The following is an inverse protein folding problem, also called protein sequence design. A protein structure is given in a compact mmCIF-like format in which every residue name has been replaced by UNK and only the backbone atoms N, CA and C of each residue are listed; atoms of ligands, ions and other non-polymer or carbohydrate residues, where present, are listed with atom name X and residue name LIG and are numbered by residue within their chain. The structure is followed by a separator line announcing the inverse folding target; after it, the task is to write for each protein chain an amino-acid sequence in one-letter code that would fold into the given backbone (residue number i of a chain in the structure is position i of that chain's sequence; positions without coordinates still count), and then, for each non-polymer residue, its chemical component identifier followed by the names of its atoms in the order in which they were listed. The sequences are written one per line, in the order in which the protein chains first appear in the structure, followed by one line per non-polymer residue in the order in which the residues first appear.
data_IF_853242895853
#
_entry.id   IF_853242895853
#
_cell.length_a   1.000
_cell.length_b   1.000
_cell.length_c   1.000
_cell.angle_alpha   90.00
_cell.angle_beta   90.00
_cell.angle_gamma   90.00
#
_symmetry.space_group_name_H-M   'P 1'
#
loop_
_entity.id
_entity.type
_entity.pdbx_description
1 polymer ?
#
# COMPACT_ATOMS: atom_id res chain seq x y z
N UNK A 1 -10.91 10.95 -19.14
CA UNK A 1 -9.20 10.28 -19.00
C UNK A 1 -8.34 10.71 -17.86
N UNK A 2 -7.70 9.83 -17.21
CA UNK A 2 -7.23 9.82 -15.74
C UNK A 2 -5.68 9.37 -15.72
N UNK A 3 -4.27 9.80 -15.53
CA UNK A 3 -3.23 9.30 -15.61
C UNK A 3 -2.88 8.86 -14.41
N UNK A 4 -2.02 7.76 -14.47
CA UNK A 4 -1.46 6.36 -13.72
C UNK A 4 -0.04 6.60 -13.85
N UNK A 5 0.72 6.13 -12.94
CA UNK A 5 2.05 5.97 -13.05
C UNK A 5 2.22 4.02 -12.75
N UNK A 6 1.72 2.83 -13.66
CA UNK A 6 1.95 1.89 -13.37
C UNK A 6 3.10 1.49 -12.89
N UNK A 7 3.27 0.47 -11.75
CA UNK A 7 4.34 -0.10 -11.56
C UNK A 7 4.61 -1.44 -12.02
N UNK A 8 6.02 -1.37 -12.49
CA UNK A 8 6.22 -2.37 -12.98
C UNK A 8 7.77 -3.11 -12.74
N UNK A 9 7.83 -4.27 -12.41
CA UNK A 9 9.02 -5.22 -12.01
C UNK A 9 10.32 -4.73 -12.63
N UNK A 10 11.28 -4.60 -12.19
CA UNK A 10 12.97 -4.07 -12.70
C UNK A 10 14.13 -4.78 -12.82
N UNK A 11 14.75 -5.14 -13.29
CA UNK A 11 16.26 -5.55 -12.74
C UNK A 11 17.28 -4.77 -12.83
N UNK A 12 17.02 -3.50 -13.17
CA UNK A 12 17.87 -2.59 -13.61
C UNK A 12 18.24 -1.66 -12.21
N UNK A 13 19.49 -1.49 -11.81
CA UNK A 13 19.91 -0.05 -10.34
C UNK A 13 19.80 0.71 -11.10
N UNK A 14 18.44 1.09 -10.85
CA UNK A 14 18.44 2.66 -11.53
C UNK A 14 18.01 3.07 -9.79
N UNK A 15 18.04 4.68 -9.64
CA UNK A 15 18.24 5.79 -8.98
C UNK A 15 15.93 5.18 -7.93
N UNK A 16 15.47 4.53 -8.96
CA UNK A 16 14.39 3.63 -8.56
C UNK A 16 14.65 2.29 -7.34
N UNK A 17 15.76 2.60 -6.43
CA UNK A 17 15.78 1.91 -5.32
C UNK A 17 14.79 2.48 -3.85
N UNK A 18 14.53 3.27 -4.67
CA UNK A 18 13.49 4.23 -4.19
C UNK A 18 11.63 3.61 -4.22
N UNK A 19 11.81 2.59 -4.86
CA UNK A 19 10.15 1.76 -5.07
C UNK A 19 10.05 0.48 -5.51
N UNK A 20 9.70 -0.28 -4.30
CA UNK A 20 9.84 -1.80 -4.33
C UNK A 20 8.42 -2.58 -3.79
N UNK A 21 8.51 -3.72 -3.90
CA UNK A 21 7.63 -4.44 -3.37
C UNK A 21 8.42 -5.72 -2.32
N UNK A 22 7.88 -5.92 -0.91
CA UNK A 22 8.66 -6.69 -0.09
C UNK A 22 9.99 -6.15 0.37
N UNK A 23 10.48 -7.11 0.95
CA UNK A 23 11.92 -6.88 0.89
C UNK A 23 11.95 -5.98 3.08
N UNK A 24 12.78 -5.26 3.28
CA UNK A 24 12.90 -4.59 4.56
C UNK A 24 12.46 -3.14 4.37
N UNK A 25 12.28 -2.20 5.02
CA UNK A 25 11.73 -0.86 4.92
C UNK A 25 12.54 0.07 6.00
N UNK A 26 12.55 1.11 5.75
CA UNK A 26 12.76 2.23 6.62
C UNK A 26 11.54 2.75 7.86
N UNK A 27 11.54 2.05 9.74
CA UNK A 27 10.33 2.14 10.00
C UNK A 27 11.09 2.46 11.29
N UNK A 28 10.42 3.46 12.17
CA UNK A 28 10.72 3.97 13.22
C UNK A 28 10.24 3.29 14.36
N UNK A 29 10.32 2.58 15.51
CA UNK A 29 10.19 1.81 16.20
C UNK A 29 9.60 0.15 15.98
N UNK A 30 8.99 -0.56 16.75
CA UNK A 30 9.10 -1.73 16.54
C UNK A 30 8.43 -2.27 15.23
N UNK A 31 8.83 -3.33 14.27
CA UNK A 31 7.96 -3.79 13.46
C UNK A 31 6.44 -3.43 13.63
N UNK A 32 5.62 -3.39 13.02
CA UNK A 32 3.81 -3.61 13.30
C UNK A 32 3.59 -5.01 13.54
N UNK A 33 2.92 -5.39 14.31
CA UNK A 33 2.10 -6.06 14.64
C UNK A 33 0.31 -5.93 14.51
N UNK A 34 -0.16 -7.02 13.97
CA UNK A 34 -1.79 -6.82 14.20
C UNK A 34 -2.35 -6.74 15.36
N UNK A 35 -3.44 -6.88 16.13
CA UNK A 35 -4.16 -7.32 17.17
C UNK A 35 -4.04 -8.92 17.50
N UNK A 36 -4.00 -9.59 16.71
CA UNK A 36 -3.10 -10.95 17.16
C UNK A 36 -1.66 -11.14 17.49
N UNK A 37 -1.29 -10.19 17.76
CA UNK A 37 0.51 -10.27 17.86
C UNK A 37 1.40 -10.66 16.28
N UNK A 38 0.74 -11.12 15.59
CA UNK A 38 1.38 -11.60 14.56
C UNK A 38 2.11 -10.17 13.22
N UNK A 39 2.98 -10.39 13.12
CA UNK A 39 3.85 -9.45 12.21
C UNK A 39 3.10 -9.00 11.13
N UNK A 40 3.55 -8.08 10.51
CA UNK A 40 2.34 -7.57 9.46
C UNK A 40 4.16 -7.70 8.55
N UNK A 41 3.10 -7.92 6.94
CA UNK A 41 3.73 -8.54 6.05
C UNK A 41 4.24 -6.61 5.29
N UNK A 42 5.24 -6.67 5.08
CA UNK A 42 5.05 -5.69 3.83
C UNK A 42 4.86 -5.81 2.75
N UNK A 43 4.48 -5.32 2.38
CA UNK A 43 3.38 -5.41 0.49
C UNK A 43 4.37 -4.21 -0.64
N UNK A 44 4.35 -2.79 0.11
CA UNK A 44 5.09 -2.25 -0.49
C UNK A 44 5.78 -0.81 -0.06
N UNK A 45 6.69 -0.38 -0.48
CA UNK A 45 7.31 0.89 -0.43
C UNK A 45 7.81 1.78 -1.06
N UNK A 46 8.09 3.22 -0.90
CA UNK A 46 8.22 4.29 -1.97
C UNK A 46 8.75 5.39 -1.21
N UNK A 47 9.73 6.30 -1.62
CA UNK A 47 10.60 7.31 -0.44
C UNK A 47 9.79 8.48 -1.20
N UNK A 48 9.34 9.16 -0.06
CA UNK A 48 8.16 10.43 0.05
C UNK A 48 9.01 11.38 -0.99
N UNK A 49 10.13 11.77 -1.48
CA UNK A 49 10.87 12.44 -2.31
C UNK A 49 9.96 11.85 -3.79
N UNK A 50 9.89 11.01 -4.53
CA UNK A 50 9.64 10.34 -5.53
C UNK A 50 8.36 10.38 -5.22
N UNK A 51 7.10 9.60 -4.45
CA UNK A 51 6.02 10.35 -3.94
C UNK A 51 5.12 11.33 -4.40
N UNK A 52 5.88 12.64 -3.64
CA UNK A 52 5.66 13.54 -3.72
C UNK A 52 5.36 14.32 -4.72
N UNK A 53 6.67 13.73 -6.14
CA UNK A 53 6.65 14.38 -7.11
C UNK A 53 5.35 13.63 -8.09
N UNK A 54 5.08 12.48 -7.62
CA UNK A 54 3.50 11.98 -8.51
C UNK A 54 2.42 12.34 -8.87
N UNK A 55 2.75 12.71 -7.02
CA UNK A 55 1.43 13.65 -6.13
C UNK A 55 1.69 14.90 -5.43
N UNK A 56 1.92 15.59 -5.90
CA UNK A 56 1.93 17.37 -5.53
C UNK A 56 1.68 17.55 -4.32
N UNK A 57 0.53 17.20 -3.89
CA UNK A 57 -0.43 18.04 -3.09
C UNK A 57 0.12 17.29 -1.45
N UNK A 58 0.73 16.02 -1.44
CA UNK A 58 0.88 15.31 -0.35
C UNK A 58 1.54 16.08 0.68
N UNK A 59 2.63 16.68 0.46
CA UNK A 59 3.88 17.26 0.86
C UNK A 59 4.53 17.21 1.93
N UNK A 60 4.84 15.13 1.80
CA UNK A 60 5.56 14.58 2.98
C UNK A 60 6.92 15.18 3.15
N UNK A 61 7.56 14.79 4.70
CA UNK A 61 8.77 15.31 4.38
C UNK A 61 10.05 13.99 3.73
N UNK A 62 10.89 14.91 2.98
CA UNK A 62 11.96 14.75 2.25
C UNK A 62 12.59 13.67 2.87
N UNK A 63 13.42 12.75 2.27
CA UNK A 63 14.44 11.74 2.56
C UNK A 63 13.41 10.57 3.96
N UNK A 64 11.98 10.29 3.56
CA UNK A 64 11.54 9.24 4.50
C UNK A 64 11.42 8.51 3.41
N UNK A 65 10.44 7.15 4.01
CA UNK A 65 9.97 6.17 3.14
C UNK A 65 8.56 6.03 3.87
N UNK A 66 7.61 5.92 2.80
CA UNK A 66 6.15 5.36 3.24
C UNK A 66 6.06 3.96 2.98
N UNK A 67 5.18 3.03 3.68
CA UNK A 67 5.38 1.64 3.86
C UNK A 67 4.23 1.41 3.93
N UNK A 68 3.85 0.15 3.57
CA UNK A 68 2.56 -0.22 3.85
C UNK A 68 2.67 -1.90 3.46
N UNK A 69 2.09 -1.64 5.15
CA UNK A 69 1.37 -3.34 6.06
C UNK A 69 0.43 -4.01 5.92
N UNK A 70 0.45 -5.43 5.69
CA UNK A 70 -0.93 -6.46 6.08
C UNK A 70 -0.61 -7.04 6.08
N UNK A 71 -1.69 -7.72 7.22
CA UNK A 71 -1.80 -8.81 7.53
C UNK A 71 -2.11 -9.80 6.47
N UNK A 72 -0.84 -10.92 6.79
CA UNK A 72 -0.75 -11.96 6.05
C UNK A 72 -0.29 -13.21 6.57
N UNK A 73 -0.99 -14.61 6.52
CA UNK A 73 -1.25 -16.00 7.42
C UNK A 73 -1.42 -17.25 6.38
N UNK A 74 -0.47 -18.07 6.08
CA UNK A 74 -0.83 -18.97 5.42
C UNK A 74 -1.72 -20.10 6.30
N UNK A 75 -1.51 -20.08 7.43
CA UNK A 75 -2.15 -20.93 8.47
C UNK A 75 -3.29 -20.38 8.97
N UNK A 76 -3.89 -19.49 8.51
CA UNK A 76 -5.12 -18.97 8.75
C UNK A 76 -5.73 -17.93 8.32
N UNK A 77 -7.15 -18.04 7.94
CA UNK A 77 -7.91 -16.66 6.84
C UNK A 77 -7.92 -15.49 7.92
N UNK A 78 -7.71 -14.66 7.17
CA UNK A 78 -7.32 -13.39 7.32
C UNK A 78 -7.51 -12.33 6.26
N UNK A 79 -8.40 -12.95 5.31
CA UNK A 79 -9.15 -11.67 4.32
C UNK A 79 -9.78 -10.85 4.84
N UNK A 80 -10.84 -11.54 6.03
CA UNK A 80 -11.75 -10.31 6.88
C UNK A 80 -11.16 -9.00 7.69
N UNK A 81 -9.89 -9.93 7.97
CA UNK A 81 -9.39 -8.30 9.02
C UNK A 81 -8.59 -7.49 7.60
N UNK A 82 -8.80 -7.19 6.38
CA UNK A 82 -8.11 -6.64 5.66
C UNK A 82 -9.51 -6.37 4.75
N UNK A 83 -10.52 -6.45 4.49
CA UNK A 83 -11.47 -6.15 3.27
C UNK A 83 -12.10 -5.10 3.88
N UNK A 84 -12.74 -4.44 3.34
CA UNK A 84 -13.41 -3.33 3.18
C UNK A 84 -14.52 -2.98 2.13
N UNK A 85 -15.87 -3.22 2.03
CA UNK A 85 -16.78 -3.23 1.61
C UNK A 85 -17.67 -1.78 1.39
N UNK A 86 -17.09 -0.94 2.50
CA UNK A 86 -17.91 0.40 2.33
C UNK A 86 -18.63 0.67 3.87
N UNK A 87 -18.79 0.09 4.49
CA UNK A 87 -19.00 -0.03 6.31
C UNK A 87 -18.33 0.69 7.11
N UNK A 88 -19.22 1.15 8.50
CA UNK A 88 -18.22 1.63 9.37
C UNK A 88 -17.52 0.57 10.43
N UNK A 89 -18.54 -0.47 10.45
CA UNK A 89 -17.94 -1.64 11.26
C UNK A 89 -16.39 -2.00 10.75
N UNK A 90 -16.45 -2.44 9.62
CA UNK A 90 -14.82 -2.90 8.92
C UNK A 90 -14.04 -1.56 8.98
N UNK A 91 -14.37 -0.50 8.26
CA UNK A 91 -13.35 0.90 8.70
C UNK A 91 -13.02 0.71 10.38
N UNK A 92 -13.80 0.79 11.06
CA UNK A 92 -13.33 0.54 12.71
C UNK A 92 -12.47 -0.91 12.63
N UNK A 93 -13.00 -1.72 12.70
CA UNK A 93 -12.32 -3.04 12.29
C UNK A 93 -10.76 -2.75 11.72
N UNK A 94 -10.51 -2.40 10.88
CA UNK A 94 -8.89 -2.26 10.13
C UNK A 94 -8.18 -1.23 10.97
N UNK A 95 -8.71 -0.29 11.21
CA UNK A 95 -8.25 0.57 12.31
C UNK A 95 -7.78 0.20 13.27
N UNK A 96 -7.71 -1.19 13.54
CA UNK A 96 -7.19 -1.84 14.97
C UNK A 96 -6.07 -2.09 14.06
N UNK A 97 -5.13 -1.89 13.62
CA UNK A 97 -4.00 -2.03 12.68
C UNK A 97 -3.84 -3.59 12.25
N UNK A 98 -4.79 -4.31 11.83
CA UNK A 98 -4.86 -5.26 10.73
C UNK A 98 -3.83 -5.06 9.17
N UNK A 99 -4.01 -3.48 9.21
CA UNK A 99 -3.32 -3.18 8.32
C UNK A 99 -2.11 -1.76 8.58
N UNK A 100 -1.15 -1.36 8.21
CA UNK A 100 -0.37 -0.27 8.51
C UNK A 100 0.29 0.44 7.60
N UNK A 101 -0.10 2.00 7.21
CA UNK A 101 0.68 2.65 6.69
C UNK A 101 1.92 3.38 7.65
N UNK A 102 3.27 3.42 7.27
CA UNK A 102 4.18 4.29 8.18
C UNK A 102 5.16 5.13 7.16
N UNK A 103 5.51 5.84 7.65
CA UNK A 103 6.80 6.73 7.43
C UNK A 103 8.22 7.07 8.19
N UNK A 104 9.49 5.81 7.90
CA UNK A 104 10.63 6.19 8.73
C UNK A 104 11.17 6.72 7.58
N UNK A 105 12.87 7.73 8.21
CA UNK A 105 13.74 8.05 7.87
C UNK A 105 14.84 6.69 7.64
N UNK A 106 15.45 7.03 6.91
CA UNK A 106 16.28 6.05 5.79
C UNK A 106 17.60 5.65 7.25
N UNK A 107 17.72 6.25 8.17
CA UNK A 107 18.51 5.40 9.37
C UNK A 107 17.62 4.49 9.95
N UNK A 108 16.43 4.37 9.35
CA UNK A 108 15.46 3.20 10.27
C UNK A 108 15.77 2.24 10.18
N UNK A 109 16.38 1.49 8.88
CA UNK A 109 15.89 0.26 7.88
C UNK A 109 15.96 -0.95 8.92
N UNK A 110 15.12 -1.51 8.55
CA UNK A 110 14.98 -2.84 9.43
C UNK A 110 14.34 -3.98 8.49
N UNK A 111 14.49 -5.31 8.99
CA UNK A 111 13.46 -6.51 8.20
C UNK A 111 12.62 -7.28 8.91
N UNK A 112 11.65 -7.79 7.95
CA UNK A 112 10.54 -8.60 9.15
C UNK A 112 11.19 -10.01 8.91
N UNK A 113 10.35 -10.27 9.68
CA UNK A 113 9.95 -11.42 10.06
C UNK A 113 9.28 -12.68 8.87
N UNK A 114 7.95 -12.16 8.69
CA UNK A 114 7.45 -12.50 7.63
C UNK A 114 7.51 -11.95 5.98
N UNK A 115 8.11 -12.34 5.13
CA UNK A 115 9.22 -11.89 4.09
C UNK A 115 8.77 -12.31 2.63
N UNK A 116 8.50 -11.36 1.98
CA UNK A 116 7.82 -11.14 0.56
C UNK A 116 9.30 -10.63 -0.09
N UNK A 117 9.53 -11.75 -1.36
CA UNK A 117 10.62 -11.41 -1.81
C UNK A 117 10.53 -10.66 -2.70
N UNK A 118 11.90 -9.67 -2.31
CA UNK A 118 12.53 -7.96 -2.94
C UNK A 118 12.38 -8.04 -4.27
N UNK A 119 11.25 -7.31 -4.78
CA UNK A 119 11.43 -6.51 -6.33
C UNK A 119 11.15 -5.18 -6.17
N UNK A 120 12.71 -4.65 -6.96
CA UNK A 120 12.52 -3.31 -7.41
C UNK A 120 11.43 -3.19 -8.33
N UNK A 121 10.99 -1.91 -8.65
CA UNK A 121 10.44 -1.22 -9.38
C UNK A 121 10.49 -0.25 -10.09
N UNK A 122 10.03 -0.20 -11.46
CA UNK A 122 10.34 1.39 -12.27
C UNK A 122 8.56 1.74 -12.25
N UNK A 123 8.59 2.44 -12.89
CA UNK A 123 7.23 3.54 -13.15
C UNK A 123 7.04 3.68 -14.72
N UNK A 124 6.04 3.31 -15.45
CA UNK A 124 5.07 3.75 -16.62
C UNK A 124 4.06 4.53 -16.29
N UNK A 125 4.19 5.46 -17.01
CA UNK A 125 2.97 6.34 -17.87
C UNK A 125 1.85 5.86 -18.27
N UNK A 126 0.53 5.82 -18.16
CA UNK A 126 -0.58 5.41 -18.75
C UNK A 126 -1.81 5.96 -18.26
N UNK A 127 -2.48 6.42 -19.47
CA UNK A 127 -3.89 6.96 -19.75
C UNK A 127 -4.97 5.71 -19.41
N UNK A 128 -5.57 5.94 -18.23
CA UNK A 128 -7.06 5.36 -18.16
C UNK A 128 -8.22 6.02 -18.74
N UNK A 129 -8.88 5.36 -19.80
CA UNK A 129 -10.23 5.66 -19.64
C UNK A 129 -11.12 5.87 -19.22
N UNK A 130 -12.54 6.71 -19.14
CA UNK A 130 -13.24 6.68 -17.97
C UNK A 130 -14.53 5.24 -17.70
N UNK A 131 -14.10 4.43 -18.59
CA UNK A 131 -14.76 3.25 -18.34
C UNK A 131 -13.85 2.23 -18.00
N UNK A 132 -12.84 2.45 -18.00
CA UNK A 132 -11.71 1.09 -17.49
C UNK A 132 -11.70 0.94 -16.10
N UNK A 133 -11.76 -0.46 -15.35
CA UNK A 133 -11.19 -0.74 -14.39
C UNK A 133 -9.53 -1.79 -14.31
N UNK A 134 -8.56 -1.01 -13.33
CA UNK A 134 -7.69 -1.19 -13.75
C UNK A 134 -7.39 -2.82 -12.91
N UNK A 135 -7.07 -3.51 -13.77
CA UNK A 135 -6.29 -4.92 -12.65
C UNK A 135 -4.75 -4.89 -12.73
N UNK A 136 -4.06 -4.00 -12.70
CA UNK A 136 -2.55 -3.67 -12.37
C UNK A 136 -2.25 -2.29 -11.33
N UNK A 137 -1.21 -2.69 -10.64
CA UNK A 137 -0.87 -1.83 -9.20
C UNK A 137 -0.41 -0.11 -9.99
N UNK A 138 -0.57 0.82 -9.13
CA UNK A 138 -0.36 2.21 -9.84
C UNK A 138 -0.37 2.76 -8.82
N UNK A 139 0.56 4.25 -9.02
CA UNK A 139 0.47 5.68 -8.06
C UNK A 139 -0.63 6.35 -9.26
N UNK A 140 -1.55 6.98 -8.27
CA UNK A 140 -2.38 8.46 -8.49
C UNK A 140 -2.88 8.59 -7.43
N UNK A 141 -3.25 10.17 -7.77
CA UNK A 141 -4.48 10.95 -6.96
C UNK A 141 -5.98 11.08 -7.23
N UNK A 142 -5.93 9.82 -8.63
CA UNK A 142 -6.96 10.01 -9.33
C UNK A 142 -7.84 8.60 -8.62
N UNK A 143 -8.80 8.60 -8.10
CA UNK A 143 -9.53 7.46 -7.69
C UNK A 143 -10.32 6.90 -8.88
N UNK A 144 -9.70 5.00 -9.02
CA UNK A 144 -9.91 4.45 -10.06
C UNK A 144 -11.87 3.81 -10.33
N UNK A 145 -12.09 3.35 -11.16
CA UNK A 145 -13.49 2.72 -10.92
C UNK A 145 -13.30 0.98 -10.61
N UNK A 146 -13.98 0.78 -9.93
CA UNK A 146 -13.94 -0.28 -8.77
C UNK A 146 -13.99 0.02 -7.38
N UNK A 147 -13.17 1.06 -7.18
CA UNK A 147 -13.45 1.22 -5.52
C UNK A 147 -14.82 1.34 -4.94
N UNK A 148 -15.07 0.61 -4.56
CA UNK A 148 -16.69 1.12 -4.08
C UNK A 148 -16.33 2.11 -2.44
N UNK A 149 -16.32 3.38 -2.99
CA UNK A 149 -15.81 4.53 -2.05
C UNK A 149 -16.99 4.44 -0.54
N UNK A 150 -16.10 5.23 0.37
CA UNK A 150 -16.66 5.04 1.26
C UNK A 150 -16.45 7.16 2.00
N UNK A 151 -17.59 7.99 2.14
CA UNK A 151 -17.51 9.26 2.31
C UNK A 151 -16.74 9.34 3.50
N UNK A 152 -16.78 8.63 4.96
CA UNK A 152 -15.60 8.90 5.38
C UNK A 152 -14.26 9.07 5.42
N UNK A 153 -14.33 7.74 4.60
CA UNK A 153 -12.79 7.76 3.93
C UNK A 153 -12.43 9.03 3.47
N UNK A 154 -12.89 9.41 2.50
CA UNK A 154 -12.43 10.32 1.40
C UNK A 154 -12.58 11.92 1.67
N UNK A 155 -13.35 12.16 2.86
CA UNK A 155 -13.26 13.29 3.96
C UNK A 155 -11.86 13.10 4.54
N UNK A 156 -11.16 12.32 5.04
CA UNK A 156 -10.10 12.09 6.25
C UNK A 156 -8.74 11.50 5.20
N UNK A 157 -8.81 11.25 4.00
CA UNK A 157 -7.50 10.39 3.64
C UNK A 157 -7.32 11.28 2.36
N UNK A 158 -6.44 11.04 1.32
CA UNK A 158 -6.17 11.12 0.43
C UNK A 158 -6.05 9.87 -0.48
N UNK A 159 -6.47 9.31 -1.58
CA UNK A 159 -5.73 8.01 -2.16
C UNK A 159 -4.42 8.50 -3.26
N UNK A 160 -3.65 7.33 -3.33
CA UNK A 160 -2.23 7.53 -3.94
C UNK A 160 -1.96 6.64 -4.37
N UNK A 161 -2.62 5.38 -4.94
CA UNK A 161 -2.69 4.07 -5.65
C UNK A 161 -3.31 3.15 -5.11
N UNK A 162 -3.11 1.68 -6.48
CA UNK A 162 -3.56 0.52 -5.60
C UNK A 162 -2.55 -0.35 -6.30
N UNK A 163 -2.57 -1.11 -5.36
CA UNK A 163 -1.90 -2.63 -5.59
C UNK A 163 -2.58 -4.27 -6.23
N UNK A 164 -2.31 -4.18 -7.51
CA UNK A 164 -3.00 -5.41 -7.71
C UNK A 164 -1.94 -6.87 -7.15
N UNK A 165 -2.78 -7.66 -6.40
CA UNK A 165 -2.38 -9.33 -6.18
C UNK A 165 -1.33 -9.72 -7.17
N UNK A 166 -1.75 -9.60 -8.19
CA UNK A 166 -0.85 -10.91 -8.91
C UNK A 166 0.33 -10.04 -9.24
N UNK A 167 0.21 -8.78 -8.96
CA UNK A 167 1.71 -8.08 -9.04
C UNK A 167 2.93 -8.11 -7.80
N UNK A 168 2.22 -8.57 -7.05
CA UNK A 168 2.92 -8.83 -5.63
C UNK A 168 4.11 -9.79 -5.57
N UNK A 169 3.52 -10.83 -5.50
CA UNK A 169 3.75 -12.29 -5.59
C UNK A 169 3.57 -13.17 -6.42
N UNK A 170 4.43 -13.88 -7.42
CA UNK A 170 3.81 -15.56 -7.88
C UNK A 170 4.19 -16.34 -6.61
N UNK A 171 4.63 -16.36 -5.52
CA UNK A 171 5.59 -17.21 -4.58
C UNK A 171 4.26 -17.75 -3.80
N UNK A 172 3.39 -16.67 -3.11
CA UNK A 172 2.69 -17.02 -1.96
C UNK A 172 0.75 -16.69 -3.18
N UNK A 173 0.55 -17.47 -2.77
CA UNK A 173 -1.21 -17.49 -3.76
C UNK A 173 -1.89 -16.69 -3.05
N UNK A 174 -1.39 -15.25 -3.42
CA UNK A 174 -2.55 -13.96 -3.12
C UNK A 174 -2.02 -13.61 -1.90
N UNK A 175 -1.20 -12.78 -1.83
CA UNK A 175 -0.72 -12.23 -0.16
C UNK A 175 -1.88 -11.19 0.51
N UNK A 176 -2.33 -10.80 -0.66
CA UNK A 176 -3.84 -10.19 -0.25
C UNK A 176 -4.80 -10.92 -0.63
N UNK A 177 -5.01 -12.43 -0.37
CA UNK A 177 -5.78 -13.61 0.09
C UNK A 177 -6.05 -13.98 -1.22
N UNK A 178 -6.52 -13.47 -2.29
CA UNK A 178 -6.83 -13.83 -3.74
C UNK A 178 -5.99 -12.88 -4.69
N UNK A 179 -5.90 -14.03 -5.72
CA UNK A 179 -5.21 -13.68 -7.06
C UNK A 179 -5.71 -12.32 -7.60
N UNK A 180 -6.61 -11.97 -7.92
CA UNK A 180 -7.65 -10.54 -8.44
C UNK A 180 -8.25 -9.53 -7.35
N UNK A 181 -7.65 -9.70 -5.78
CA UNK A 181 -8.20 -8.67 -5.52
C UNK A 181 -6.67 -7.26 -5.34
N UNK A 182 -7.58 -6.09 -4.93
CA UNK A 182 -6.92 -4.76 -5.14
C UNK A 182 -7.01 -4.30 -3.65
N UNK A 183 -5.71 -4.27 -3.34
CA UNK A 183 -5.35 -3.39 -2.24
C UNK A 183 -5.40 -1.86 -2.69
N UNK A 184 -6.18 -0.93 -1.77
CA UNK A 184 -6.32 0.50 -2.01
C UNK A 184 -5.66 1.12 -0.91
N UNK A 185 -4.95 2.57 -1.23
CA UNK A 185 -3.53 2.68 -0.98
C UNK A 185 -4.04 4.43 0.02
N UNK A 186 -4.25 4.63 0.88
CA UNK A 186 -4.56 6.17 1.34
C UNK A 186 -3.85 6.69 2.32
N UNK A 187 -3.60 8.18 2.09
CA UNK A 187 -2.79 8.90 3.29
C UNK A 187 -3.97 9.68 4.15
N UNK A 188 -3.15 9.58 5.76
CA UNK A 188 -4.20 11.02 6.24
C UNK A 188 -3.77 12.29 5.83
N UNK A 189 -5.08 12.62 5.34
CA UNK A 189 -4.84 14.55 4.80
C UNK A 189 -4.20 15.19 6.41
N UNK A 190 -3.95 14.60 7.59
CA UNK A 190 -2.96 14.92 8.71
C UNK A 190 -2.53 13.88 9.29
N UNK A 191 -0.90 14.20 9.19
CA UNK A 191 -0.37 12.96 9.57
C UNK A 191 0.09 13.59 11.47
N UNK A 192 -0.44 12.87 12.66
CA UNK A 192 -0.40 13.48 13.89
C UNK A 192 0.93 12.37 14.20
N UNK A 193 1.34 10.86 13.84
CA UNK A 193 1.93 9.46 14.28
C UNK A 193 2.53 8.99 13.01
N UNK A 194 3.69 8.98 13.01
CA UNK A 194 4.71 8.34 11.93
C UNK A 194 4.71 6.65 11.72
N UNK A 195 3.83 6.51 12.45
CA UNK A 195 3.30 4.54 12.68
C UNK A 195 2.32 4.28 12.11
N UNK A 196 1.41 5.52 11.91
CA UNK A 196 0.05 5.84 11.31
C UNK A 196 -0.36 6.79 10.76
N UNK A 197 0.18 6.64 9.25
CA UNK A 197 0.04 7.59 8.47
C UNK A 197 -1.14 7.61 7.36
N UNK A 198 -1.95 6.30 7.48
CA UNK A 198 -3.00 5.96 6.33
C UNK A 198 -3.72 5.03 6.46
N UNK A 199 -4.53 4.37 5.70
CA UNK A 199 -5.33 3.31 5.27
C UNK A 199 -4.85 2.58 4.01
N UNK A 200 -5.28 1.05 4.75
CA UNK A 200 -5.03 0.30 3.50
C UNK A 200 -6.02 -0.86 3.65
N UNK A 201 -6.84 -1.40 2.92
CA UNK A 201 -7.69 -2.38 2.58
C UNK A 201 -7.37 -3.10 1.12
N UNK A 202 -8.49 -4.21 1.59
CA UNK A 202 -8.47 -4.72 -0.29
C UNK A 202 -9.87 -5.01 -0.39
N UNK A 203 -10.49 -4.79 -1.52
CA UNK A 203 -11.75 -5.52 -2.25
C UNK A 203 -11.47 -6.69 -3.26
N UNK A 204 -12.23 -7.48 -3.24
CA UNK A 204 -12.67 -8.06 -3.67
C UNK A 204 -13.54 -8.42 -4.84
N UNK A 205 -13.22 -9.19 -6.08
CA UNK A 205 -14.44 -8.99 -6.94
C UNK A 205 -15.75 -9.47 -6.95
#
# INVERSE_FOLDING_TARGET
MKEVYQLKPTNVDNETGSIKFGGGTCIEGAWPKNPLGEELTLLFSIETNMLNKLISSLGLPPNYTVSIFSTYNESRYFIDDIVFTGDDVEFNYICKGYTRITIGNKDSYKEGGVRVSEKKLTLSQRNLEDIDFPAFSFISNDIPNGLVGYEKLMKEYIFIGQLYSSDLSSENNGILGLSDSIGYMFLKKKIEDNNDIGFFFIQTA
#
